data_IF_135912209313
#
_entry.id   IF_135912209313
#
_cell.length_a   1.000
_cell.length_b   1.000
_cell.length_c   1.000
_cell.angle_alpha   90.00
_cell.angle_beta   90.00
_cell.angle_gamma   90.00
#
_symmetry.space_group_name_H-M   'P 1'
#
loop_
_entity.id
_entity.type
_entity.pdbx_description
1 polymer ?
#
# COMPACT_ATOMS: atom_id res chain seq x y z
N UNK A 1 -20.55 8.35 -11.63
CA UNK A 1 -19.97 6.77 -11.56
C UNK A 1 -18.64 6.64 -12.22
N UNK A 2 -17.40 6.92 -11.69
CA UNK A 2 -16.21 6.80 -12.45
C UNK A 2 -16.01 4.94 -12.63
N UNK A 3 -16.25 4.63 -13.41
CA UNK A 3 -15.96 3.34 -13.88
C UNK A 3 -14.37 3.32 -14.01
N UNK A 4 -13.50 2.34 -13.99
CA UNK A 4 -12.34 2.23 -13.71
C UNK A 4 -12.68 2.20 -15.53
N UNK A 5 -11.38 2.65 -16.28
CA UNK A 5 -11.36 2.48 -17.81
C UNK A 5 -10.56 1.09 -18.31
N UNK A 6 -11.21 0.71 -19.00
CA UNK A 6 -10.40 -0.46 -19.56
C UNK A 6 -9.60 -0.53 -20.87
N UNK A 7 -8.43 -1.08 -20.46
CA UNK A 7 -7.76 -0.97 -21.46
C UNK A 7 -7.02 -2.50 -21.96
N UNK A 8 -6.60 -3.33 -23.03
CA UNK A 8 -5.63 -3.96 -23.24
C UNK A 8 -4.39 -3.91 -23.35
N UNK A 9 -3.70 -5.08 -22.66
CA UNK A 9 -1.95 -5.03 -22.26
C UNK A 9 -1.48 -5.01 -23.65
N UNK A 10 -1.85 -4.94 -24.83
CA UNK A 10 -1.11 -4.83 -25.67
C UNK A 10 -1.55 -3.37 -26.43
N UNK A 11 -1.61 -2.39 -25.71
CA UNK A 11 -1.62 -0.95 -26.14
C UNK A 11 -1.20 -0.31 -25.11
N UNK A 12 0.59 -0.26 -24.78
CA UNK A 12 1.70 0.15 -24.06
C UNK A 12 0.86 1.26 -24.23
N UNK A 13 0.58 1.87 -25.10
CA UNK A 13 0.23 3.72 -24.96
C UNK A 13 -0.86 4.16 -24.14
N UNK A 14 -1.95 3.25 -23.69
CA UNK A 14 -2.71 3.84 -22.84
C UNK A 14 -1.88 3.45 -21.92
N UNK A 15 -1.30 2.15 -21.28
CA UNK A 15 -1.02 2.16 -20.08
C UNK A 15 0.05 3.26 -19.33
N UNK A 16 1.26 3.71 -20.46
CA UNK A 16 1.90 4.42 -20.47
C UNK A 16 1.54 5.91 -20.09
N UNK A 17 -0.24 6.41 -20.56
CA UNK A 17 -0.63 7.34 -20.53
C UNK A 17 -0.96 7.65 -19.18
N UNK A 18 -2.04 6.50 -18.67
CA UNK A 18 -2.38 6.29 -17.23
C UNK A 18 -1.58 6.59 -16.38
N UNK A 19 -0.28 5.69 -17.03
CA UNK A 19 0.76 5.89 -15.62
C UNK A 19 1.18 7.32 -15.14
N UNK A 20 1.19 8.05 -16.30
CA UNK A 20 2.19 9.05 -16.30
C UNK A 20 0.71 10.25 -15.93
N UNK A 21 -0.44 10.09 -15.96
CA UNK A 21 -1.72 10.72 -15.30
C UNK A 21 -2.02 10.26 -14.25
N UNK A 22 -1.28 9.02 -13.95
CA UNK A 22 -1.87 8.55 -12.13
C UNK A 22 -3.25 8.33 -12.05
N UNK A 23 -3.76 7.97 -13.21
CA UNK A 23 -5.05 7.34 -13.40
C UNK A 23 -5.16 5.58 -13.08
N UNK A 24 -6.05 4.87 -11.98
CA UNK A 24 -6.18 3.71 -12.29
C UNK A 24 -7.11 3.01 -13.78
N UNK A 25 -6.42 2.38 -13.91
CA UNK A 25 -6.77 0.89 -15.22
C UNK A 25 -7.13 -0.24 -15.49
N UNK A 26 -8.54 -0.67 -15.32
CA UNK A 26 -8.40 -2.34 -15.84
C UNK A 26 -7.71 -2.86 -16.86
N UNK A 27 -7.06 -3.54 -16.84
CA UNK A 27 -6.10 -4.21 -17.81
C UNK A 27 -6.46 -5.54 -18.49
N UNK A 28 -6.78 -5.55 -19.26
CA UNK A 28 -7.23 -7.20 -19.51
C UNK A 28 -6.26 -7.69 -20.67
N UNK A 29 -6.40 -9.27 -20.94
CA UNK A 29 -5.15 -10.08 -21.41
C UNK A 29 -3.47 -9.42 -21.41
N UNK A 30 -3.32 -9.08 -20.06
CA UNK A 30 -2.15 -8.94 -19.33
C UNK A 30 -1.05 -10.03 -19.03
N UNK A 31 -1.76 -11.18 -18.72
CA UNK A 31 -1.00 -12.49 -18.60
C UNK A 31 -1.97 -13.29 -18.86
N UNK A 32 -1.42 -14.36 -19.72
CA UNK A 32 -2.05 -15.66 -19.99
C UNK A 32 -3.15 -16.64 -18.43
N UNK A 33 -4.10 -16.75 -18.92
CA UNK A 33 -4.70 -17.45 -17.70
C UNK A 33 -3.76 -18.89 -17.69
N UNK A 34 -3.31 -19.31 -16.37
CA UNK A 34 -3.23 -20.82 -16.31
C UNK A 34 -3.88 -21.38 -15.45
N UNK A 35 -4.50 -22.68 -16.69
CA UNK A 35 -5.52 -23.63 -15.60
C UNK A 35 -4.64 -24.44 -14.60
N UNK A 36 -3.44 -24.28 -14.86
CA UNK A 36 -2.85 -25.07 -12.94
C UNK A 36 -2.72 -23.99 -11.74
N UNK A 37 -2.96 -22.78 -11.94
CA UNK A 37 -3.27 -22.02 -10.82
C UNK A 37 -4.76 -21.96 -10.49
N UNK A 38 -5.75 -23.40 -11.29
CA UNK A 38 -7.29 -22.94 -10.48
C UNK A 38 -7.07 -23.88 -9.30
N UNK A 39 -8.21 -23.40 -8.11
CA UNK A 39 -8.38 -23.93 -7.06
C UNK A 39 -8.59 -25.10 -6.93
N UNK A 40 -9.46 -25.20 -8.25
CA UNK A 40 -9.63 -27.04 -8.04
C UNK A 40 -8.53 -28.26 -9.21
N UNK A 41 -7.99 -29.04 -8.31
CA UNK A 41 -7.20 -29.47 -8.90
C UNK A 41 -5.75 -29.38 -8.95
N UNK A 42 -5.35 -28.07 -8.94
CA UNK A 42 -3.69 -28.38 -8.62
C UNK A 42 -2.82 -28.95 -7.59
N UNK A 43 -2.13 -29.76 -7.93
CA UNK A 43 -1.02 -30.60 -6.90
C UNK A 43 -0.04 -29.67 -6.56
N UNK A 44 0.24 -28.46 -7.19
CA UNK A 44 0.93 -27.32 -6.86
C UNK A 44 1.41 -27.09 -5.31
N UNK A 45 -0.29 -26.64 -4.60
CA UNK A 45 -0.27 -26.34 -3.38
C UNK A 45 0.03 -26.99 -2.23
N UNK A 46 0.23 -27.84 -2.43
CA UNK A 46 0.65 -29.27 -1.65
C UNK A 46 2.04 -28.55 -0.73
N UNK A 47 2.82 -27.99 -2.09
CA UNK A 47 4.29 -28.21 -1.61
C UNK A 47 4.52 -26.19 -1.43
N UNK A 48 3.71 -25.33 -1.93
CA UNK A 48 3.87 -24.00 -1.43
C UNK A 48 3.29 -24.18 0.31
N UNK A 49 4.52 -23.32 0.58
CA UNK A 49 4.62 -22.86 1.99
C UNK A 49 3.51 -21.33 1.90
N UNK A 50 2.51 -21.32 2.91
CA UNK A 50 2.26 -19.86 2.85
C UNK A 50 2.76 -19.95 4.27
N UNK A 51 2.39 -18.13 4.62
CA UNK A 51 2.19 -17.66 6.06
C UNK A 51 0.88 -16.79 5.93
N UNK A 52 -0.36 -17.25 7.32
CA UNK A 52 -1.40 -17.51 6.86
C UNK A 52 -1.87 -16.46 8.20
N UNK A 53 -2.58 -15.61 8.59
CA UNK A 53 -3.05 -14.81 9.42
C UNK A 53 -4.24 -13.97 9.48
N UNK A 54 -4.62 -12.98 10.15
CA UNK A 54 -6.25 -12.67 10.54
C UNK A 54 -5.99 -11.38 9.22
N UNK A 55 -6.98 -11.01 8.82
CA UNK A 55 -7.25 -9.88 7.71
C UNK A 55 -6.91 -8.82 8.55
N UNK A 56 -6.44 -8.01 7.64
CA UNK A 56 -6.14 -6.69 7.81
C UNK A 56 -7.10 -5.69 9.30
N UNK A 57 -8.32 -5.55 9.32
CA UNK A 57 -9.14 -5.06 10.54
C UNK A 57 -8.61 -5.26 11.52
N UNK A 58 -8.27 -7.03 11.97
CA UNK A 58 -8.15 -7.35 13.20
C UNK A 58 -7.01 -6.34 14.44
N UNK A 59 -6.07 -6.23 13.81
CA UNK A 59 -5.21 -4.98 14.26
C UNK A 59 -6.03 -4.41 15.23
N UNK A 60 -7.10 -3.66 14.94
CA UNK A 60 -7.59 -2.78 15.50
C UNK A 60 -9.04 -3.02 16.64
N UNK A 61 -9.11 -4.51 16.62
CA UNK A 61 -9.73 -5.21 18.07
C UNK A 61 -8.36 -5.29 19.56
N UNK A 62 -7.64 -5.37 18.91
CA UNK A 62 -5.88 -5.86 20.16
C UNK A 62 -6.04 -4.62 20.78
N UNK A 63 -6.11 -4.63 22.71
CA UNK A 63 -6.15 -3.83 23.37
C UNK A 63 -4.50 -3.56 23.48
N UNK A 64 -3.71 -4.80 23.34
CA UNK A 64 -2.36 -4.59 23.68
C UNK A 64 -1.43 -4.73 22.66
N UNK A 65 -1.60 -5.77 21.73
CA UNK A 65 -0.45 -5.92 20.96
C UNK A 65 -0.42 -5.83 19.49
N UNK A 66 -0.04 -5.19 18.08
CA UNK A 66 -0.34 -5.30 16.94
C UNK A 66 0.38 -6.78 16.39
N UNK A 67 0.94 -7.25 17.30
CA UNK A 67 0.95 -8.65 16.63
C UNK A 67 0.56 -9.51 16.44
N UNK A 68 -0.21 -9.90 15.22
CA UNK A 68 -1.21 -11.20 14.72
C UNK A 68 -0.16 -12.23 15.23
N UNK A 69 -0.69 -13.40 15.54
CA UNK A 69 0.04 -14.33 15.40
C UNK A 69 -0.18 -14.65 13.89
N UNK A 70 0.69 -15.36 13.55
CA UNK A 70 0.75 -15.92 11.90
C UNK A 70 1.33 -17.33 12.00
N UNK A 71 1.10 -18.07 10.96
CA UNK A 71 1.04 -19.74 10.80
C UNK A 71 1.70 -20.20 9.30
N UNK A 72 2.79 -21.02 9.48
CA UNK A 72 3.61 -21.43 8.14
C UNK A 72 2.53 -22.66 7.89
N UNK A 73 1.78 -22.93 6.90
CA UNK A 73 1.50 -24.06 5.98
C UNK A 73 1.57 -24.04 5.14
N UNK A 74 0.86 -25.20 4.45
CA UNK A 74 0.58 -25.27 2.67
C UNK A 74 -0.23 -24.54 2.24
N UNK A 75 -0.22 -23.82 0.99
CA UNK A 75 -1.94 -23.47 0.51
C UNK A 75 -2.35 -24.71 0.97
N UNK A 76 -2.39 -25.89 -0.06
CA UNK A 76 -3.45 -26.79 0.36
C UNK A 76 -4.01 -27.05 1.24
N UNK A 77 -3.47 -27.02 2.31
CA UNK A 77 -3.81 -27.49 3.83
C UNK A 77 -4.88 -25.96 4.45
N UNK A 78 -4.61 -24.51 3.96
CA UNK A 78 -5.09 -23.30 3.86
C UNK A 78 -6.79 -23.54 3.36
N UNK A 79 -5.85 -24.00 2.00
CA UNK A 79 -7.57 -24.35 1.17
C UNK A 79 -8.88 -24.80 1.69
N UNK A 80 -8.20 -26.28 2.09
CA UNK A 80 -8.99 -27.40 2.87
C UNK A 80 -9.57 -26.49 4.24
N UNK A 81 -8.85 -25.60 4.78
CA UNK A 81 -9.26 -25.14 6.14
C UNK A 81 -10.60 -24.65 5.84
N UNK A 82 -9.92 -23.55 4.87
CA UNK A 82 -11.14 -22.16 4.44
C UNK A 82 -12.55 -22.99 3.76
N UNK A 83 -12.21 -24.16 3.19
CA UNK A 83 -13.41 -25.15 3.05
C UNK A 83 -14.21 -25.48 4.03
N UNK A 84 -13.80 -26.13 4.81
CA UNK A 84 -14.16 -26.28 6.22
C UNK A 84 -14.79 -25.19 7.26
N UNK A 85 -14.19 -24.08 7.24
CA UNK A 85 -14.46 -22.84 7.74
C UNK A 85 -14.58 -21.78 7.05
N UNK A 86 -15.61 -21.59 5.76
CA UNK A 86 -16.01 -20.43 4.94
C UNK A 86 -15.75 -19.06 5.64
N UNK A 87 -16.46 -19.06 6.64
CA UNK A 87 -16.41 -17.55 7.44
C UNK A 87 -15.02 -17.08 8.48
N UNK A 88 -14.18 -17.95 8.13
CA UNK A 88 -12.80 -18.28 8.82
C UNK A 88 -11.67 -16.00 8.10
N UNK A 89 -11.61 -15.59 9.38
CA UNK A 89 -10.66 -14.44 8.79
C UNK A 89 -9.35 -14.38 8.51
N UNK A 90 -8.80 -15.82 8.69
CA UNK A 90 -7.11 -15.93 8.34
C UNK A 90 -7.44 -16.21 6.55
N UNK A 91 -6.01 -15.12 6.19
CA UNK A 91 -5.80 -14.95 5.11
C UNK A 91 -4.05 -15.30 4.40
N UNK A 92 -3.87 -15.39 3.53
CA UNK A 92 -2.38 -15.01 2.62
C UNK A 92 -2.45 -13.59 2.63
N UNK A 93 -1.68 -12.60 3.21
CA UNK A 93 -1.48 -11.09 2.36
C UNK A 93 -0.06 -11.13 2.40
N UNK A 94 0.16 -9.88 1.41
CA UNK A 94 1.26 -9.58 1.75
C UNK A 94 2.53 -10.51 1.06
N UNK A 95 2.15 -11.81 0.91
CA UNK A 95 3.76 -12.82 1.08
C UNK A 95 4.33 -13.43 -0.25
N UNK A 96 5.41 -13.13 0.24
CA UNK A 96 6.25 -12.97 -1.59
C UNK A 96 5.98 -14.04 -2.21
N UNK A 97 5.78 -13.92 -3.43
CA UNK A 97 5.20 -14.59 -4.48
C UNK A 97 6.07 -15.90 -4.48
N UNK A 98 5.37 -16.63 -3.97
CA UNK A 98 6.05 -18.23 -4.36
C UNK A 98 6.92 -18.46 -5.86
N UNK A 99 7.97 -18.92 -6.16
CA UNK A 99 8.80 -19.17 -7.39
C UNK A 99 7.81 -20.10 -8.45
N UNK A 100 7.08 -21.12 -7.62
CA UNK A 100 6.34 -22.22 -8.77
C UNK A 100 5.29 -21.23 -8.92
N UNK A 101 4.43 -20.55 -8.40
CA UNK A 101 3.75 -19.38 -8.86
C UNK A 101 4.35 -18.80 -9.78
N UNK A 102 5.05 -17.76 -9.70
CA UNK A 102 5.22 -16.53 -10.63
C UNK A 102 6.18 -17.49 -12.30
N UNK A 103 6.61 -18.69 -12.01
CA UNK A 103 6.83 -19.13 -12.86
C UNK A 103 5.92 -19.82 -13.85
N UNK A 104 4.43 -19.87 -13.41
CA UNK A 104 3.60 -19.96 -14.29
C UNK A 104 2.55 -18.97 -14.83
N UNK A 105 2.70 -17.83 -13.89
CA UNK A 105 1.79 -16.20 -14.52
C UNK A 105 2.91 -15.64 -15.64
N UNK A 106 4.47 -15.65 -14.79
CA UNK A 106 5.11 -14.84 -15.33
C UNK A 106 5.35 -13.57 -14.84
N UNK A 107 6.38 -12.43 -15.13
CA UNK A 107 6.22 -10.31 -14.79
C UNK A 107 5.28 -10.09 -15.74
N UNK A 108 4.88 -9.30 -15.73
CA UNK A 108 4.40 -8.63 -16.84
C UNK A 108 4.97 -7.80 -17.96
N UNK A 109 5.16 -8.43 -19.35
CA UNK A 109 5.78 -7.61 -19.96
C UNK A 109 5.81 -5.69 -19.96
N UNK A 110 4.96 -5.55 -20.22
CA UNK A 110 4.26 -4.27 -19.69
C UNK A 110 5.19 -3.31 -18.65
N UNK A 111 5.65 -4.25 -17.29
CA UNK A 111 6.47 -3.41 -16.51
C UNK A 111 8.03 -4.01 -16.89
N UNK A 112 8.58 -4.80 -17.56
CA UNK A 112 9.56 -5.43 -17.85
C UNK A 112 10.15 -4.62 -19.03
N UNK A 113 9.55 -4.65 -19.93
CA UNK A 113 9.67 -3.63 -21.03
C UNK A 113 10.09 -2.14 -20.94
N UNK A 114 9.14 -1.55 -19.80
CA UNK A 114 9.43 0.13 -19.76
C UNK A 114 9.88 0.67 -18.52
N UNK A 115 10.11 -0.27 -17.28
CA UNK A 115 10.65 0.31 -16.15
C UNK A 115 11.74 -0.43 -15.64
N UNK A 116 13.27 -0.19 -15.27
CA UNK A 116 14.31 -0.43 -15.13
C UNK A 116 14.49 -0.96 -13.17
N UNK A 117 13.39 -0.56 -12.61
CA UNK A 117 13.65 -0.64 -11.03
C UNK A 117 13.40 -2.01 -10.52
N UNK A 118 13.49 -2.44 -9.58
CA UNK A 118 13.18 -3.84 -8.90
C UNK A 118 11.68 -3.70 -9.10
N UNK A 119 11.33 -4.98 -9.52
CA UNK A 119 10.03 -5.62 -9.30
C UNK A 119 9.95 -6.51 -8.04
N UNK A 120 8.72 -6.05 -7.18
CA UNK A 120 8.70 -7.26 -6.26
C UNK A 120 7.08 -8.02 -6.53
N UNK A 121 6.43 -8.84 -6.01
CA UNK A 121 5.58 -9.24 -6.24
C UNK A 121 5.14 -10.32 -4.99
N UNK A 122 3.79 -10.07 -4.19
CA UNK A 122 2.99 -10.46 -3.31
C UNK A 122 1.85 -10.97 -3.79
N UNK A 123 1.49 -12.33 -2.80
CA UNK A 123 0.41 -13.41 -3.06
C UNK A 123 -0.45 -12.78 -2.41
N UNK A 124 -1.47 -12.90 -2.56
CA UNK A 124 -2.74 -12.99 -1.91
C UNK A 124 -3.77 -13.82 -1.65
N UNK A 125 -4.33 -14.25 -1.03
CA UNK A 125 -5.44 -15.72 -0.65
C UNK A 125 -6.29 -15.65 -0.01
N UNK A 126 -7.53 -15.16 0.23
CA UNK A 126 -8.51 -15.47 1.04
C UNK A 126 -9.89 -16.17 0.59
N UNK A 127 -11.07 -16.24 1.33
CA UNK A 127 -12.33 -16.46 1.54
C UNK A 127 -13.35 -15.23 1.23
N UNK A 128 -13.98 -15.81 0.73
CA UNK A 128 -15.37 -14.81 0.03
C UNK A 128 -15.74 -14.13 1.46
N UNK A 129 -15.79 -12.68 1.83
CA UNK A 129 -15.96 -11.89 2.70
C UNK A 129 -14.94 -11.40 3.37
N UNK A 130 -13.54 -12.05 3.28
CA UNK A 130 -12.15 -11.25 3.52
C UNK A 130 -12.02 -10.16 2.89
N UNK A 131 -11.47 -9.34 3.70
CA UNK A 131 -11.04 -7.52 3.03
C UNK A 131 -9.64 -7.10 3.39
N UNK A 132 -9.24 -6.20 2.24
CA UNK A 132 -8.26 -5.39 2.98
C UNK A 132 -9.01 -4.05 3.21
N UNK A 133 -8.80 -3.50 4.42
CA UNK A 133 -9.36 -2.73 4.66
C UNK A 133 -8.69 -0.91 3.89
N UNK A 134 -9.21 -0.08 3.54
CA UNK A 134 -8.88 1.08 3.16
C UNK A 134 -8.13 1.86 3.44
N UNK A 135 -6.80 1.60 2.62
CA UNK A 135 -5.56 2.17 2.96
C UNK A 135 -4.53 2.67 2.15
N UNK A 136 -3.34 3.21 1.98
CA UNK A 136 -2.72 3.36 0.81
C UNK A 136 -1.17 2.19 1.25
N UNK A 137 -0.53 2.36 0.30
CA UNK A 137 0.89 1.86 0.13
C UNK A 137 1.84 2.60 0.67
N UNK A 138 2.61 2.56 1.85
CA UNK A 138 3.78 3.51 2.47
C UNK A 138 5.12 3.14 1.69
N UNK A 139 4.89 2.44 0.53
CA UNK A 139 6.06 1.57 -0.01
C UNK A 139 6.54 2.92 -0.90
N UNK A 140 5.51 3.68 -1.63
CA UNK A 140 5.90 4.30 -2.68
C UNK A 140 5.68 3.91 -4.00
N UNK A 141 5.47 2.40 -4.68
CA UNK A 141 5.82 2.25 -5.66
C UNK A 141 3.77 1.44 -6.26
N UNK A 142 4.15 1.67 -7.58
CA UNK A 142 2.92 1.64 -8.29
C UNK A 142 2.20 0.20 -8.44
N UNK A 143 1.39 -0.48 -8.77
CA UNK A 143 1.00 -1.48 -8.19
C UNK A 143 -0.11 -2.01 -9.36
N UNK A 144 0.32 -3.01 -9.89
CA UNK A 144 -0.28 -4.11 -10.99
C UNK A 144 -1.16 -5.07 -9.93
N UNK A 145 -1.77 -5.32 -9.74
CA UNK A 145 -3.24 -6.14 -8.78
C UNK A 145 -3.63 -7.24 -10.03
N UNK A 146 -2.60 -8.43 -10.57
CA UNK A 146 -3.35 -9.37 -11.60
C UNK A 146 -4.23 -10.42 -10.91
N UNK A 147 -5.65 -10.11 -10.73
CA UNK A 147 -6.58 -11.65 -10.51
C UNK A 147 -6.39 -12.90 -11.00
N UNK A 148 -6.35 -13.76 -10.38
CA UNK A 148 -5.64 -14.97 -10.60
C UNK A 148 -6.87 -15.73 -10.58
N UNK A 149 -7.66 -15.87 -9.73
CA UNK A 149 -8.46 -16.97 -9.18
C UNK A 149 -9.47 -16.06 -8.38
N UNK A 150 -11.08 -16.56 -8.79
CA UNK A 150 -12.48 -15.57 -7.71
C UNK A 150 -12.28 -14.19 -7.89
N UNK A 151 -13.32 -13.38 -8.02
CA UNK A 151 -13.39 -12.34 -7.93
C UNK A 151 -13.41 -11.25 -6.75
N UNK A 152 -12.86 -10.17 -7.26
CA UNK A 152 -12.34 -8.99 -6.17
C UNK A 152 -13.35 -8.11 -6.51
N UNK A 153 -13.42 -7.19 -5.39
CA UNK A 153 -14.06 -5.58 -5.55
C UNK A 153 -12.83 -4.63 -4.90
N UNK A 154 -12.61 -3.99 -6.12
CA UNK A 154 -12.08 -2.75 -5.36
C UNK A 154 -12.73 -1.13 -5.36
N UNK A 155 -12.00 -0.60 -4.69
CA UNK A 155 -12.39 0.41 -4.38
C UNK A 155 -11.15 1.49 -4.37
N UNK A 156 -11.21 2.68 -4.90
CA UNK A 156 -9.92 3.27 -5.03
C UNK A 156 -10.06 4.99 -4.89
N UNK A 157 -9.16 6.02 -4.53
CA UNK A 157 -9.21 7.18 -4.15
C UNK A 157 -8.20 7.58 -4.47
N UNK A 158 -8.50 9.41 -4.87
CA UNK A 158 -6.48 9.71 -4.71
C UNK A 158 -6.07 10.64 -3.52
N UNK A 159 -5.63 10.51 -3.43
CA UNK A 159 -4.30 11.29 -2.22
C UNK A 159 -5.45 11.97 -1.58
N UNK A 160 -5.85 13.17 -2.33
CA UNK A 160 -6.59 14.54 -1.97
C UNK A 160 -8.48 14.22 -1.22
N UNK A 161 -8.69 13.40 -1.70
CA UNK A 161 -9.90 12.45 -0.99
C UNK A 161 -9.70 12.45 0.55
N UNK A 162 -8.19 12.68 0.80
CA UNK A 162 -8.19 12.01 2.31
C UNK A 162 -9.08 12.35 3.02
N UNK A 163 -9.51 13.43 3.10
CA UNK A 163 -10.60 14.31 4.18
C UNK A 163 -11.66 13.69 4.60
N UNK A 164 -12.43 13.35 3.25
CA UNK A 164 -13.76 12.33 3.48
C UNK A 164 -13.48 10.76 4.00
N UNK A 165 -12.14 10.57 4.33
CA UNK A 165 -11.82 9.17 4.27
C UNK A 165 -11.09 8.75 5.44
N UNK A 166 -11.47 9.78 6.36
CA UNK A 166 -11.09 9.74 7.75
C UNK A 166 -9.64 9.16 7.85
N UNK A 167 -8.35 9.49 7.53
CA UNK A 167 -7.34 9.01 7.76
C UNK A 167 -6.73 9.18 9.27
N UNK A 168 -6.28 8.46 9.41
CA UNK A 168 -5.21 7.81 10.76
C UNK A 168 -3.54 7.54 9.97
N UNK A 169 -2.66 8.14 10.21
CA UNK A 169 -1.55 7.12 9.37
C UNK A 169 -1.90 6.66 8.19
N UNK A 170 -1.63 5.88 7.86
CA UNK A 170 -1.84 4.94 6.31
C UNK A 170 -2.90 4.30 6.27
N UNK A 171 -3.86 4.40 6.97
CA UNK A 171 -5.12 3.90 7.72
C UNK A 171 -6.39 4.73 7.18
N UNK A 172 -7.35 4.15 7.15
CA UNK A 172 -8.97 5.63 7.01
C UNK A 172 -9.76 4.21 8.39
N UNK A 173 -10.49 5.29 8.59
CA UNK A 173 -11.51 4.63 9.77
C UNK A 173 -12.82 4.37 9.46
N UNK A 174 -13.28 4.21 8.21
CA UNK A 174 -14.18 4.04 7.19
C UNK A 174 -14.36 3.02 6.89
N UNK A 175 -15.15 2.03 7.32
CA UNK A 175 -15.44 1.02 7.23
C UNK A 175 -16.66 0.04 6.29
N UNK A 176 -15.61 0.65 5.12
CA UNK A 176 -16.55 0.39 3.63
C UNK A 176 -17.24 -1.14 3.30
N UNK A 177 -16.69 -1.73 4.49
CA UNK A 177 -17.58 -3.71 4.33
C UNK A 177 -18.49 -3.37 5.15
N UNK A 178 -19.22 -2.66 5.83
CA UNK A 178 -20.14 -2.35 6.53
C UNK A 178 -21.43 -1.81 5.83
N UNK A 179 -21.18 -0.80 4.59
CA UNK A 179 -22.03 -0.56 3.58
C UNK A 179 -22.80 -1.40 2.88
N UNK A 180 -23.83 -0.81 2.28
CA UNK A 180 -24.77 -1.53 1.31
C UNK A 180 -24.31 -0.90 -0.36
N UNK A 181 -24.38 -1.66 -1.06
CA UNK A 181 -24.34 -1.24 -2.30
C UNK A 181 -23.97 -0.10 -2.73
N UNK A 182 -25.39 0.38 -1.92
CA UNK A 182 -26.33 1.87 -2.15
C UNK A 182 -25.34 2.88 -1.64
N UNK A 183 -25.38 2.60 0.02
CA UNK A 183 -24.26 3.45 0.76
C UNK A 183 -22.52 3.59 -0.08
N UNK A 184 -22.31 2.31 -0.34
CA UNK A 184 -21.26 2.56 -0.95
C UNK A 184 -20.97 3.07 -2.04
N UNK A 185 -21.75 3.04 -3.27
CA UNK A 185 -21.71 4.04 -4.29
C UNK A 185 -22.23 5.26 -4.21
N UNK A 186 -22.95 6.01 -3.18
CA UNK A 186 -23.40 7.10 -2.77
C UNK A 186 -21.76 7.61 -2.05
N UNK A 187 -21.03 6.93 -1.00
CA UNK A 187 -19.43 7.60 -0.66
C UNK A 187 -18.60 7.65 -1.32
N UNK A 188 -18.07 6.69 -2.25
CA UNK A 188 -17.13 7.03 -3.47
C UNK A 188 -17.87 7.68 -4.08
N UNK A 189 -19.00 8.53 -4.87
CA UNK A 189 -19.41 9.43 -6.09
C UNK A 189 -19.34 10.60 -4.97
N UNK A 190 -19.81 11.17 -3.61
CA UNK A 190 -19.28 12.40 -3.02
C UNK A 190 -17.80 12.74 -2.79
N UNK A 191 -16.68 11.10 -3.04
CA UNK A 191 -15.44 11.71 -2.75
C UNK A 191 -14.80 11.27 -3.85
N UNK A 192 -15.42 11.20 -5.13
CA UNK A 192 -14.35 11.35 -6.40
C UNK A 192 -13.38 9.77 -6.37
N UNK A 193 -14.23 8.56 -5.63
CA UNK A 193 -13.38 7.30 -6.15
C UNK A 193 -13.59 6.67 -7.20
N UNK A 194 -13.30 5.58 -7.51
CA UNK A 194 -13.93 4.38 -8.17
C UNK A 194 -13.90 2.92 -7.68
N UNK A 195 -15.15 2.37 -8.49
CA UNK A 195 -15.35 0.99 -8.11
C UNK A 195 -14.68 0.45 -9.04
N UNK A 196 -14.34 -0.54 -8.95
CA UNK A 196 -14.33 -1.87 -9.91
C UNK A 196 -14.25 -3.35 -9.44
N UNK A 197 -15.38 -4.20 -10.12
CA UNK A 197 -15.35 -5.59 -10.28
C UNK A 197 -13.92 -6.06 -10.72
N UNK A 198 -12.92 -7.00 -10.46
CA UNK A 198 -12.20 -7.48 -10.87
C UNK A 198 -12.46 -9.41 -10.92
N UNK A 199 -12.64 -9.71 -12.43
CA UNK A 199 -12.10 -11.10 -13.00
C UNK A 199 -11.22 -11.95 -12.57
N UNK A 200 -11.53 -13.07 -13.00
CA UNK A 200 -10.38 -14.36 -13.29
C UNK A 200 -9.64 -13.63 -14.41
N UNK A 201 -8.21 -13.28 -14.34
CA UNK A 201 -7.70 -13.17 -15.47
C UNK A 201 -7.16 -11.82 -16.36
N UNK A 202 -8.05 -11.03 -15.31
CA UNK A 202 -8.43 -9.20 -15.39
C UNK A 202 -6.85 -8.62 -14.39
N UNK A 203 -6.61 -7.60 -14.67
CA UNK A 203 -5.82 -6.97 -13.80
C UNK A 203 -5.79 -4.98 -13.22
N UNK A 204 -5.76 -5.20 -12.28
CA UNK A 204 -5.81 -3.37 -12.05
C UNK A 204 -4.66 -2.77 -11.55
N UNK A 205 -4.25 -1.60 -12.26
CA UNK A 205 -3.28 -0.52 -12.53
C UNK A 205 -3.78 0.33 -11.05
N UNK A 206 -3.25 0.34 -10.23
CA UNK A 206 -3.43 1.92 -9.82
C UNK A 206 -1.94 2.81 -8.94
N UNK A 207 -2.34 3.81 -9.31
CA UNK A 207 -0.82 4.76 -9.20
C UNK A 207 -0.24 4.31 -7.50
N UNK A 208 0.82 4.63 -6.80
CA UNK A 208 1.46 4.72 -5.51
C UNK A 208 0.40 6.09 -4.83
N UNK A 209 0.50 5.61 -4.11
CA UNK A 209 -0.36 6.68 -2.97
C UNK A 209 -1.74 6.15 -2.90
N UNK A 210 -2.59 6.03 -3.84
CA UNK A 210 -4.01 5.84 -3.94
C UNK A 210 -4.57 5.12 -2.34
N UNK A 211 -5.43 5.59 -2.04
CA UNK A 211 -6.28 5.06 -1.28
C UNK A 211 -7.00 3.76 -1.91
N UNK A 212 -6.64 2.47 -1.08
CA UNK A 212 -7.79 1.25 -1.69
C UNK A 212 -8.26 0.19 -0.74
N UNK A 213 -9.78 -0.30 -1.14
CA UNK A 213 -9.76 -1.22 -0.64
C UNK A 213 -10.28 -2.03 -1.58
N UNK A 214 -10.13 -3.60 -0.86
CA UNK A 214 -10.62 -4.53 -1.79
C UNK A 214 -11.23 -5.69 -0.42
N UNK A 215 -12.38 -6.01 -1.45
CA UNK A 215 -13.08 -7.04 -1.15
C UNK A 215 -13.36 -8.38 -1.74
N UNK A 216 -12.94 -9.29 -1.00
CA UNK A 216 -13.34 -10.89 -1.75
C UNK A 216 -14.65 -11.09 -1.76
N UNK A 217 -15.17 -11.27 -3.29
CA UNK A 217 -16.55 -11.69 -3.53
C UNK A 217 -16.17 -13.16 -3.52
N UNK A 218 -15.36 -13.79 -4.18
CA UNK A 218 -15.62 -15.10 -3.79
C UNK A 218 -14.41 -15.75 -3.09
N UNK A 219 -13.73 -16.59 -2.83
CA UNK A 219 -12.78 -17.56 -2.24
C UNK A 219 -11.39 -17.37 -3.54
N UNK A 220 -10.61 -16.53 -3.51
CA UNK A 220 -9.52 -15.77 -5.08
C UNK A 220 -7.99 -15.89 -4.66
N UNK A 221 -7.22 -15.92 -5.61
CA UNK A 221 -5.95 -15.83 -5.64
C UNK A 221 -5.77 -14.36 -6.47
N UNK A 222 -4.58 -13.46 -5.94
CA UNK A 222 -4.74 -12.51 -6.88
C UNK A 222 -3.11 -12.14 -6.18
N UNK A 223 -2.06 -11.97 -7.35
CA UNK A 223 -1.09 -11.59 -7.19
C UNK A 223 -0.16 -10.12 -7.49
N UNK A 224 -0.21 -9.01 -6.84
CA UNK A 224 0.38 -7.54 -6.98
C UNK A 224 1.68 -7.34 -8.15
N UNK A 225 2.02 -6.69 -8.60
CA UNK A 225 3.08 -6.35 -9.23
C UNK A 225 3.58 -4.88 -9.04
N UNK A 226 4.74 -4.67 -7.64
CA UNK A 226 5.03 -3.20 -7.36
C UNK A 226 6.37 -3.00 -7.98
N UNK A 227 6.19 -2.10 -8.41
CA UNK A 227 7.27 -1.01 -9.86
C UNK A 227 7.34 0.37 -9.41
N UNK A 228 8.52 0.90 -10.37
CA UNK A 228 8.55 2.63 -10.54
C UNK A 228 8.87 3.07 -9.37
N UNK A 229 9.37 2.83 -8.16
CA UNK A 229 9.64 3.68 -6.89
C UNK A 229 10.94 4.89 -7.36
N UNK A 230 10.63 6.17 -7.70
CA UNK A 230 11.70 6.81 -7.73
C UNK A 230 12.34 7.47 -6.92
N UNK A 231 13.35 8.24 -7.14
CA UNK A 231 14.89 8.21 -6.42
C UNK A 231 13.97 9.22 -5.29
N UNK A 232 13.68 10.42 -5.40
CA UNK A 232 12.90 11.18 -4.25
C UNK A 232 11.95 10.28 -3.51
N UNK A 233 10.89 9.50 -4.09
CA UNK A 233 9.89 8.36 -3.02
C UNK A 233 10.85 7.27 -2.33
N UNK A 234 12.09 6.65 -3.28
CA UNK A 234 12.73 5.54 -2.25
C UNK A 234 13.29 6.64 -1.16
N UNK A 235 13.55 8.07 -0.87
CA UNK A 235 14.59 8.52 -0.36
C UNK A 235 12.80 9.04 1.24
N UNK A 236 11.74 9.07 0.73
CA UNK A 236 11.19 9.12 1.84
C UNK A 236 10.24 7.89 2.06
N UNK A 237 10.28 6.90 1.06
CA UNK A 237 10.04 5.94 2.02
C UNK A 237 10.94 4.85 3.12
N UNK A 238 12.29 5.53 2.73
CA UNK A 238 13.53 5.11 3.96
C UNK A 238 13.79 5.93 5.12
N UNK A 239 12.96 7.01 5.37
CA UNK A 239 13.26 8.05 6.69
C UNK A 239 12.53 8.98 6.50
N UNK A 240 11.03 9.01 6.33
CA UNK A 240 9.82 9.83 6.38
C UNK A 240 8.79 8.85 6.79
N UNK A 241 7.79 9.15 7.57
CA UNK A 241 6.69 8.24 8.39
C UNK A 241 5.59 8.14 7.30
N UNK A 242 4.92 7.59 7.30
CA UNK A 242 3.74 7.23 6.21
C UNK A 242 2.72 8.42 7.20
N UNK A 243 1.92 9.49 6.70
CA UNK A 243 1.19 10.27 6.71
C UNK A 243 0.11 10.34 5.39
N UNK A 244 -0.85 11.07 5.72
CA UNK A 244 -1.68 11.84 4.81
C UNK A 244 -0.78 13.04 4.21
N UNK A 245 0.13 13.83 4.61
CA UNK A 245 0.47 14.89 4.60
C UNK A 245 1.90 14.46 3.29
N UNK A 246 2.53 13.49 3.66
CA UNK A 246 3.63 13.19 2.67
C UNK A 246 2.84 12.08 1.79
N UNK A 247 1.64 11.80 2.05
CA UNK A 247 0.90 11.22 0.53
C UNK A 247 0.32 12.02 -0.60
N UNK A 248 0.03 12.93 -0.19
CA UNK A 248 -0.48 14.39 -1.29
C UNK A 248 0.77 14.88 -1.66
N UNK A 249 2.15 14.57 -0.87
CA UNK A 249 3.67 15.64 -1.14
C UNK A 249 4.22 14.20 -2.44
N UNK A 250 4.32 12.92 -1.75
CA UNK A 250 5.23 11.88 -2.61
C UNK A 250 4.23 11.89 -3.71
N UNK A 251 3.14 12.22 -3.76
CA UNK A 251 2.06 11.99 -5.34
C UNK A 251 2.50 13.08 -6.06
N UNK A 252 2.62 14.32 -5.82
CA UNK A 252 3.12 15.46 -6.44
C UNK A 252 4.73 14.95 -6.67
N UNK A 253 5.61 14.49 -6.15
CA UNK A 253 7.23 14.31 -6.55
C UNK A 253 7.40 13.33 -6.91
N UNK A 254 6.58 12.34 -7.47
CA UNK A 254 6.83 10.79 -8.39
C UNK A 254 6.72 11.47 -9.98
N UNK A 255 6.58 12.67 -10.14
CA UNK A 255 6.66 12.83 -11.56
C UNK A 255 7.63 13.01 -12.19
N UNK A 256 9.03 13.19 -11.21
CA UNK A 256 10.84 13.89 -10.73
C UNK A 256 10.68 15.32 -11.67
N UNK A 257 10.04 16.05 -12.16
CA UNK A 257 9.67 16.93 -12.80
C UNK A 257 8.08 17.81 -11.81
N UNK A 258 7.78 18.52 -11.43
CA UNK A 258 6.32 19.34 -10.91
C UNK A 258 6.07 20.46 -10.97
N UNK A 259 4.82 20.68 -11.66
CA UNK A 259 4.37 22.15 -12.04
C UNK A 259 3.84 22.69 -10.69
N UNK A 260 3.39 21.64 -9.70
CA UNK A 260 2.63 22.16 -8.27
C UNK A 260 3.59 22.52 -7.44
N UNK A 261 4.62 21.40 -7.29
CA UNK A 261 6.09 21.65 -6.11
C UNK A 261 6.98 21.84 -6.37
N UNK A 262 7.90 22.64 -5.74
CA UNK A 262 9.45 22.79 -5.75
C UNK A 262 9.80 21.31 -5.29
N UNK A 263 10.47 20.95 -6.03
CA UNK A 263 11.10 19.43 -5.41
C UNK A 263 11.91 19.26 -4.49
N UNK A 264 12.75 20.18 -5.30
CA UNK A 264 14.38 20.62 -4.71
C UNK A 264 14.35 20.75 -3.22
N UNK A 265 13.40 22.30 -3.11
CA UNK A 265 13.40 23.05 -1.66
C UNK A 265 12.67 21.88 -0.86
N UNK A 266 11.84 21.07 -1.20
CA UNK A 266 10.86 20.24 -0.31
C UNK A 266 11.65 19.34 0.28
N UNK A 267 12.84 18.45 -0.96
CA UNK A 267 13.51 17.37 -0.16
C UNK A 267 14.56 18.08 0.37
N UNK A 268 15.09 19.53 0.15
CA UNK A 268 16.23 20.17 1.08
C UNK A 268 15.85 19.97 2.53
N UNK A 269 14.67 20.76 2.94
CA UNK A 269 14.42 20.95 4.03
C UNK A 269 13.57 19.56 4.67
N UNK A 270 13.13 18.83 4.14
CA UNK A 270 13.28 17.40 4.49
C UNK A 270 14.85 17.10 5.12
N UNK A 271 15.70 17.10 4.44
CA UNK A 271 16.91 16.42 4.54
C UNK A 271 17.71 17.44 5.66
N UNK A 272 17.26 18.55 5.93
CA UNK A 272 17.75 19.13 7.07
C UNK A 272 17.24 19.20 8.33
N UNK A 273 15.79 18.59 8.33
CA UNK A 273 14.99 18.02 9.55
C UNK A 273 15.68 16.25 10.03
N UNK A 274 15.91 16.05 9.04
CA UNK A 274 16.85 14.55 8.90
C UNK A 274 18.25 14.45 9.63
N UNK A 275 18.28 15.60 9.22
CA UNK A 275 19.87 16.02 9.36
C UNK A 275 20.26 16.42 10.75
N UNK A 276 19.39 17.13 11.47
CA UNK A 276 18.96 17.53 12.93
C UNK A 276 19.22 16.48 13.89
N UNK A 277 20.35 16.30 14.75
CA UNK A 277 20.29 15.28 15.84
C UNK A 277 18.68 15.80 17.15
N UNK A 278 18.26 15.31 17.20
CA UNK A 278 16.81 14.90 18.44
C UNK A 278 16.47 13.98 19.29
N UNK A 279 17.17 13.88 20.40
CA UNK A 279 17.18 12.81 21.29
C UNK A 279 15.57 11.86 21.47
N UNK A 280 14.68 12.51 20.42
CA UNK A 280 13.12 12.10 20.88
C UNK A 280 13.05 12.01 19.43
N UNK A 281 13.00 10.58 18.80
CA UNK A 281 11.99 10.48 17.67
C UNK A 281 10.34 10.79 17.62
N UNK A 282 9.63 11.01 18.68
CA UNK A 282 8.37 11.50 18.77
C UNK A 282 8.50 12.98 18.09
N UNK A 283 9.71 13.63 18.97
CA UNK A 283 9.74 15.43 18.68
C UNK A 283 10.36 15.17 17.29
N UNK A 284 11.01 14.45 16.44
CA UNK A 284 11.85 14.61 15.38
C UNK A 284 10.39 14.55 13.91
N UNK A 285 9.83 12.98 14.57
CA UNK A 285 8.17 13.00 13.59
C UNK A 285 7.40 13.98 13.59
N UNK A 286 7.25 14.57 14.89
CA UNK A 286 6.17 15.92 14.74
C UNK A 286 6.73 17.20 14.32
N UNK A 287 8.08 17.15 14.33
CA UNK A 287 8.80 18.52 13.21
C UNK A 287 8.48 18.10 12.14
N UNK A 288 8.80 17.27 11.64
CA UNK A 288 8.75 16.47 10.37
C UNK A 288 7.33 16.57 9.61
N UNK A 289 6.27 16.05 10.01
CA UNK A 289 4.86 16.32 9.60
C UNK A 289 4.49 17.82 9.76
N UNK A 290 4.95 18.14 10.69
CA UNK A 290 4.34 19.56 11.02
C UNK A 290 5.08 20.72 9.59
N UNK A 291 6.16 20.39 9.37
CA UNK A 291 7.06 20.84 7.90
C UNK A 291 5.89 20.47 6.02
N UNK A 292 6.27 18.70 6.72
CA UNK A 292 4.90 18.40 5.50
C UNK A 292 3.78 18.69 4.94
N UNK A 293 2.49 18.89 6.17
CA UNK A 293 1.87 20.11 6.68
C UNK A 293 1.72 21.35 6.13
N UNK A 294 3.01 21.85 6.40
CA UNK A 294 2.82 23.74 5.97
C UNK A 294 3.34 23.85 4.68
N UNK A 295 4.04 22.35 3.83
CA UNK A 295 4.29 22.23 2.23
C UNK A 295 2.97 22.21 1.68
N UNK A 296 2.26 21.02 2.10
CA UNK A 296 1.06 21.13 1.61
C UNK A 296 0.18 22.16 1.43
N UNK A 297 0.06 22.99 2.80
CA UNK A 297 -1.10 24.03 2.60
C UNK A 297 -0.31 25.05 1.79
N UNK A 298 0.99 25.40 1.55
CA UNK A 298 1.95 26.19 1.03
C UNK A 298 1.63 26.10 -0.85
N UNK A 299 1.58 24.66 -1.19
CA UNK A 299 1.06 24.45 -2.18
C UNK A 299 -0.31 23.78 -2.92
N UNK A 300 -0.88 24.50 -1.85
CA UNK A 300 -2.93 24.28 -2.07
C UNK A 300 -3.10 22.85 -2.43
N UNK A 301 -2.05 21.80 -2.11
CA UNK A 301 -2.62 20.22 -2.79
C UNK A 301 -2.86 19.61 -1.42
N UNK A 302 -3.01 19.91 -0.39
CA UNK A 302 -3.73 19.60 0.89
C UNK A 302 -4.32 20.01 1.66
N UNK A 303 -5.44 20.14 2.54
CA UNK A 303 -5.48 20.99 3.58
C UNK A 303 -6.61 20.38 4.74
N UNK A 304 -6.18 20.19 6.10
CA UNK A 304 -7.15 19.47 6.92
C UNK A 304 -8.15 20.26 7.15
N UNK A 305 -9.70 20.02 6.45
CA UNK A 305 -10.95 20.61 6.42
C UNK A 305 -11.31 20.71 8.40
N UNK A 306 -11.01 19.94 9.25
CA UNK A 306 -11.53 19.79 10.39
C UNK A 306 -12.73 19.89 9.88
N UNK A 307 -13.42 18.48 9.66
CA UNK A 307 -15.19 18.14 9.48
C UNK A 307 -15.44 17.67 10.34
N UNK A 308 -14.47 16.83 10.96
CA UNK A 308 -14.95 16.12 12.51
C UNK A 308 -14.35 16.87 13.63
N UNK A 309 -15.73 16.61 15.16
CA UNK A 309 -15.48 16.71 16.21
C UNK A 309 -13.89 16.56 17.10
N UNK A 310 -13.50 15.62 16.39
CA UNK A 310 -12.38 14.91 17.33
C UNK A 310 -10.99 15.12 16.01
N UNK A 311 -9.60 15.21 16.35
CA UNK A 311 -8.87 15.60 15.42
C UNK A 311 -8.41 14.21 15.65
N UNK A 312 -7.09 13.66 14.64
CA UNK A 312 -6.31 12.95 14.24
C UNK A 312 -5.54 12.45 15.45
N UNK A 313 -4.80 13.44 15.67
CA UNK A 313 -3.84 13.46 17.70
C UNK A 313 -4.65 13.15 18.75
N UNK A 314 -5.77 13.02 18.71
CA UNK A 314 -6.64 13.06 19.68
C UNK A 314 -6.64 11.67 20.08
N UNK A 315 -6.98 10.90 18.70
CA UNK A 315 -7.34 9.36 18.24
C UNK A 315 -5.87 8.71 18.30
N UNK A 316 -5.21 9.27 17.55
CA UNK A 316 -3.53 8.89 18.15
C UNK A 316 -3.71 8.83 19.49
N UNK A 317 -3.27 9.51 19.94
CA UNK A 317 -2.74 9.59 21.68
C UNK A 317 -3.34 9.09 22.63
N UNK A 318 -5.25 9.18 22.71
CA UNK A 318 -5.97 7.67 22.88
C UNK A 318 -6.17 6.46 22.71
N UNK A 319 -4.96 6.16 21.63
CA UNK A 319 -5.72 4.88 21.28
C UNK A 319 -4.07 4.12 21.66
N UNK A 320 -3.91 3.61 22.99
CA UNK A 320 -2.13 2.82 23.32
C UNK A 320 -1.36 2.55 22.14
N UNK A 321 -2.09 1.67 21.21
CA UNK A 321 -1.55 1.19 20.59
C UNK A 321 -1.36 2.11 18.86
N UNK A 322 -1.93 2.77 18.48
CA UNK A 322 -1.52 4.15 17.62
C UNK A 322 -0.48 5.06 18.21
N UNK A 323 -0.41 5.19 19.52
CA UNK A 323 0.35 5.57 20.09
C UNK A 323 1.93 5.37 20.06
N UNK A 324 2.02 3.82 20.47
CA UNK A 324 3.31 3.18 20.27
C UNK A 324 4.04 3.71 18.82
N UNK A 325 2.93 3.05 18.04
CA UNK A 325 3.53 3.26 16.45
C UNK A 325 4.14 4.42 16.22
N UNK A 326 3.17 5.74 16.76
CA UNK A 326 3.67 7.34 16.39
C UNK A 326 4.84 7.47 16.94
N UNK A 327 5.53 6.86 18.04
CA UNK A 327 6.24 7.03 18.52
C UNK A 327 7.45 6.20 18.33
N UNK A 328 7.16 5.61 17.38
CA UNK A 328 8.54 4.59 16.76
C UNK A 328 9.20 5.65 16.08
N UNK A 329 10.72 5.53 15.73
CA UNK A 329 11.30 6.76 14.97
C UNK A 329 11.69 5.48 13.44
N UNK A 330 10.09 5.93 12.80
CA UNK A 330 10.27 5.98 11.30
C UNK A 330 9.86 4.67 10.80
N UNK A 331 8.85 4.33 10.06
CA UNK A 331 8.09 3.12 10.04
C UNK A 331 7.32 2.47 10.60
N UNK A 332 6.05 1.76 10.11
CA UNK A 332 5.05 0.93 10.20
C UNK A 332 5.71 -0.24 9.48
N UNK A 333 6.20 -0.50 8.28
CA UNK A 333 6.74 -1.02 7.38
C UNK A 333 7.70 -2.33 6.81
N UNK A 334 8.84 -1.67 8.17
CA UNK A 334 9.83 -2.38 8.82
C UNK A 334 10.22 -3.15 9.85
N UNK A 335 9.00 -3.14 10.85
CA UNK A 335 9.09 -3.31 12.36
C UNK A 335 9.98 -4.70 12.26
N UNK A 336 9.58 -5.76 11.65
CA UNK A 336 10.48 -6.90 11.44
C UNK A 336 11.83 -6.74 11.09
N UNK A 337 12.49 -5.79 9.81
CA UNK A 337 13.46 -5.72 9.66
C UNK A 337 14.17 -5.00 10.24
N UNK A 338 14.17 -4.28 11.66
CA UNK A 338 14.76 -3.15 12.29
C UNK A 338 15.55 -3.51 13.95
N UNK A 339 15.02 -4.96 13.84
CA UNK A 339 16.31 -5.84 14.88
C UNK A 339 17.73 -5.68 14.64
N UNK A 340 18.16 -4.52 13.47
CA UNK A 340 19.36 -4.07 13.46
C UNK A 340 19.72 -2.65 13.42
N UNK A 341 18.51 -1.78 14.73
CA UNK A 341 18.56 -0.46 14.12
C UNK A 341 20.24 0.23 14.98
N UNK A 342 20.74 -0.79 15.55
CA UNK A 342 22.09 -0.11 16.32
C UNK A 342 23.22 -0.32 14.95
N UNK A 343 23.64 -1.26 13.96
CA UNK A 343 24.10 -1.36 13.05
C UNK A 343 24.15 -0.37 12.06
N UNK A 344 23.04 0.10 11.66
CA UNK A 344 22.67 1.16 10.73
C UNK A 344 22.91 2.77 11.14
N UNK A 345 22.86 3.06 12.25
CA UNK A 345 22.96 4.30 12.98
C UNK A 345 24.53 4.05 12.94
N UNK A 346 25.39 3.04 13.29
CA UNK A 346 26.69 2.74 13.51
C UNK A 346 27.44 3.25 11.97
N UNK A 347 26.69 2.84 10.87
CA UNK A 347 27.55 2.91 9.87
C UNK A 347 27.28 4.52 9.41
N UNK A 348 25.97 4.89 9.73
CA UNK A 348 25.91 6.37 9.48
C UNK A 348 26.93 7.16 9.70
N UNK A 349 27.16 6.97 11.01
CA UNK A 349 28.30 8.10 11.81
C UNK A 349 30.05 7.74 11.70
N UNK A 350 30.25 5.72 11.05
CA UNK A 350 31.12 6.30 10.42
C UNK A 350 31.49 7.02 8.87
N UNK A 351 30.45 6.68 8.02
CA UNK A 351 30.05 7.54 6.66
C UNK A 351 30.41 8.63 7.41
N UNK A 352 29.62 9.78 8.07
CA UNK A 352 29.59 11.16 8.31
C UNK A 352 31.16 11.55 9.06
N UNK A 353 31.78 10.51 9.44
CA UNK A 353 33.22 10.95 10.17
C UNK A 353 34.16 10.52 8.99
N UNK A 354 34.20 10.03 8.11
CA UNK A 354 34.97 9.54 7.04
C UNK A 354 35.01 10.70 5.89
N UNK A 355 34.06 11.42 6.00
CA UNK A 355 34.38 12.68 5.24
C UNK A 355 34.87 14.10 5.79
N UNK A 356 34.60 13.98 7.42
CA UNK A 356 35.34 15.12 8.05
C UNK A 356 36.86 14.81 8.18
N UNK A 357 37.41 13.57 8.07
CA UNK A 357 38.69 13.50 7.52
C UNK A 357 39.75 13.76 6.36
N UNK A 358 38.98 14.29 5.41
CA UNK A 358 39.66 14.49 4.29
C UNK A 358 39.38 15.69 4.09
N UNK A 359 38.87 16.55 4.30
CA UNK A 359 39.13 18.05 4.27
C UNK A 359 40.06 18.81 5.46
#
# INVERSE_FOLDING_TARGET
MVSVERILAKNTGSFMQAYRNKTPVLIEGLLEPSSELDFTGSSLYKDIKVEIMDEYSSHFASENTFIQESKVVSLQSYLDHVAENPNTTLCVREYNTPKDIIDKIGIPKIITDNFRDEVTSNLFVANAGNKAQLHFDGDHRHVILYQVSGRKRGVLFEPSSGNGLFPVLNQSWVKLEQFTDEELQHFVAMNNGYIVDLEPGEALYFPMMMWHHFSYIDTGMSVNFRFGRKRNNDLLYRYVHADKYLQNLAWHIDNENSDTVDIDKVIHEIKTVLSEFDESPVNKREKMRTLLKSFCEEYNIYSDKNIYSVSEDQIIHSTPALNAISSQPYHFHNWARYNNAEGLLTSLVEMANQNLSKS
#
